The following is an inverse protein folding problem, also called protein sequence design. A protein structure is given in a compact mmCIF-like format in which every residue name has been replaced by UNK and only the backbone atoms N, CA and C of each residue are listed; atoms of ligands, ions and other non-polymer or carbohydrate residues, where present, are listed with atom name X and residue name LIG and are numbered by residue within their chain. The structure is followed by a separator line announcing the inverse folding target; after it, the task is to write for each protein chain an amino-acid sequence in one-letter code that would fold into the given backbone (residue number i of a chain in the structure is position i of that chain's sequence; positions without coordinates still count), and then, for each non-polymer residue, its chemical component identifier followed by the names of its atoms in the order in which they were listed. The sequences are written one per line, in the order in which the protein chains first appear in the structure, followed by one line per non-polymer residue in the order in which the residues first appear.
data_IF_280972144086
#
_entry.id   IF_280972144086
#
_cell.length_a   1.000
_cell.length_b   1.000
_cell.length_c   1.000
_cell.angle_alpha   90.00
_cell.angle_beta   90.00
_cell.angle_gamma   90.00
#
_symmetry.space_group_name_H-M   'P 1'
#
loop_
_entity.id
_entity.type
_entity.pdbx_description
1 polymer ?
#
# COMPACT_ATOMS: atom_id res chain seq x y z
N UNK A 1 12.80 22.25 -26.79
CA UNK A 1 13.08 22.39 -25.66
C UNK A 1 13.35 21.63 -24.03
N UNK A 2 14.10 21.86 -23.71
CA UNK A 2 14.61 20.81 -22.59
C UNK A 2 13.41 20.85 -21.44
N UNK A 3 13.17 19.73 -20.92
CA UNK A 3 12.44 19.67 -19.66
C UNK A 3 12.88 20.91 -18.85
N UNK A 4 11.57 21.33 -18.14
CA UNK A 4 11.91 22.73 -16.97
C UNK A 4 10.84 21.91 -15.84
N UNK A 5 11.73 22.20 -14.34
CA UNK A 5 10.94 21.66 -13.85
C UNK A 5 9.72 22.55 -13.45
N UNK A 6 8.75 22.03 -12.77
CA UNK A 6 7.28 22.84 -12.68
C UNK A 6 7.14 23.46 -11.62
N UNK A 7 7.20 25.00 -11.68
CA UNK A 7 6.65 25.84 -10.14
C UNK A 7 5.24 24.65 -9.45
N UNK A 8 5.36 24.75 -8.13
CA UNK A 8 4.48 24.55 -6.90
C UNK A 8 2.98 25.69 -7.28
N UNK A 9 3.35 26.86 -7.04
CA UNK A 9 2.29 27.96 -6.38
C UNK A 9 1.14 27.87 -7.45
N UNK A 10 0.03 27.94 -6.81
CA UNK A 10 -1.01 27.31 -7.18
C UNK A 10 -1.58 26.61 -8.29
N UNK A 11 -0.41 25.78 -7.95
CA UNK A 11 -1.24 24.33 -8.86
C UNK A 11 -1.16 23.39 -7.72
N UNK A 12 -1.46 22.15 -8.14
CA UNK A 12 -1.73 20.73 -7.40
C UNK A 12 -1.58 19.73 -7.88
N UNK A 13 -1.52 18.71 -6.80
CA UNK A 13 -1.13 17.32 -7.07
C UNK A 13 -2.82 16.76 -7.13
N UNK A 14 -2.20 15.58 -8.05
CA UNK A 14 -3.66 15.18 -8.48
C UNK A 14 -3.78 13.41 -8.76
N UNK A 15 -4.29 13.00 -7.47
CA UNK A 15 -4.33 11.45 -7.35
C UNK A 15 -5.51 10.98 -8.27
N UNK A 16 -4.86 10.07 -9.34
CA UNK A 16 -5.58 9.21 -10.06
C UNK A 16 -6.19 7.79 -9.17
N UNK A 17 -7.19 7.87 -8.74
CA UNK A 17 -7.58 6.50 -8.16
C UNK A 17 -7.62 7.12 -6.12
N UNK A 18 -8.91 7.09 -5.95
CA UNK A 18 -9.36 7.22 -4.71
C UNK A 18 -9.45 6.17 -4.00
N UNK A 19 -9.13 4.90 -4.34
CA UNK A 19 -8.80 3.49 -3.09
C UNK A 19 -7.78 4.16 -1.95
N UNK A 20 -7.52 2.55 -1.50
CA UNK A 20 -6.78 2.57 0.24
C UNK A 20 -6.02 3.43 0.21
N UNK A 21 -4.71 2.99 -0.66
CA UNK A 21 -3.43 3.91 -1.17
C UNK A 21 -3.05 5.24 -1.69
N UNK A 22 -4.13 5.69 -2.34
CA UNK A 22 -4.28 6.93 -3.60
C UNK A 22 -4.58 7.85 -2.26
N UNK A 23 -6.31 7.75 -1.27
CA UNK A 23 -7.00 8.85 -0.33
C UNK A 23 -4.95 8.90 0.10
N UNK A 24 -4.66 8.23 0.63
CA UNK A 24 -3.58 8.14 1.80
C UNK A 24 -2.67 8.82 1.47
N UNK A 25 -1.85 8.95 0.07
CA UNK A 25 -0.81 9.99 -0.13
C UNK A 25 -1.70 11.24 -0.57
N UNK A 26 -3.03 11.26 -1.02
CA UNK A 26 -3.93 12.60 -1.15
C UNK A 26 -3.71 13.16 0.63
N UNK A 27 -4.14 12.68 1.31
CA UNK A 27 -4.11 12.96 2.49
C UNK A 27 -2.58 13.38 3.00
N UNK A 28 -1.54 12.85 2.69
CA UNK A 28 0.01 12.99 3.19
C UNK A 28 0.05 14.66 2.60
N UNK A 29 -0.19 14.87 1.34
CA UNK A 29 0.16 15.86 0.14
C UNK A 29 -0.51 17.38 1.18
N UNK A 30 -1.86 16.94 1.39
CA UNK A 30 -3.17 18.42 2.03
C UNK A 30 -2.46 18.55 3.20
N UNK A 31 -2.65 17.24 3.98
CA UNK A 31 -1.90 17.65 5.37
C UNK A 31 -1.00 18.27 5.53
N UNK A 32 0.06 18.85 4.65
CA UNK A 32 1.21 19.71 4.24
C UNK A 32 1.11 20.75 3.61
N UNK A 33 0.05 21.25 3.22
CA UNK A 33 -0.81 22.10 2.71
C UNK A 33 -0.73 22.50 1.02
N UNK A 34 -0.19 21.20 0.39
CA UNK A 34 -0.70 21.15 -0.66
C UNK A 34 -2.04 21.19 -1.28
N UNK A 35 -2.66 21.95 -2.25
CA UNK A 35 -3.90 21.26 -2.53
C UNK A 35 -3.80 20.15 -3.58
N UNK A 36 -4.91 19.27 -3.24
CA UNK A 36 -4.79 18.01 -4.11
C UNK A 36 -6.48 17.98 -4.84
N UNK A 37 -6.37 17.08 -5.84
CA UNK A 37 -7.46 16.86 -6.65
C UNK A 37 -7.27 15.07 -6.51
N UNK A 38 -8.38 14.76 -6.40
CA UNK A 38 -8.64 13.15 -6.41
C UNK A 38 -9.66 12.54 -7.23
N UNK A 39 -9.32 11.93 -8.46
CA UNK A 39 -10.21 11.20 -9.55
C UNK A 39 -9.84 10.16 -9.21
N UNK A 40 -11.19 9.37 -9.18
CA UNK A 40 -11.97 8.45 -9.18
C UNK A 40 -13.25 8.30 -9.94
N UNK A 41 -13.25 7.08 -10.89
CA UNK A 41 -14.87 6.89 -11.50
C UNK A 41 -16.11 6.86 -10.86
N UNK A 42 -15.40 5.88 -9.62
CA UNK A 42 -16.81 5.75 -8.65
C UNK A 42 -16.78 6.94 -7.87
N UNK A 43 -18.23 7.36 -7.81
CA UNK A 43 -18.80 8.45 -6.59
C UNK A 43 -18.39 8.18 -4.92
N UNK A 44 -18.62 6.56 -5.06
CA UNK A 44 -18.57 6.23 -3.60
C UNK A 44 -17.11 6.00 -3.35
N UNK A 45 -15.63 6.22 -3.73
CA UNK A 45 -14.34 6.50 -3.85
C UNK A 45 -14.45 7.59 -3.32
N UNK A 46 -14.57 8.09 -3.86
CA UNK A 46 -14.71 10.13 -3.97
C UNK A 46 -14.90 10.26 -2.77
N UNK A 47 -16.09 9.75 -2.31
CA UNK A 47 -16.97 10.60 -0.92
C UNK A 47 -15.69 9.49 -0.05
N UNK A 48 -15.26 8.32 0.01
CA UNK A 48 -14.47 8.07 0.99
C UNK A 48 -13.05 8.40 1.16
N UNK A 49 -12.20 8.92 0.12
CA UNK A 49 -11.41 9.21 0.23
C UNK A 49 -11.35 11.04 1.18
N UNK A 50 -12.46 11.83 0.32
CA UNK A 50 -12.77 13.10 0.63
C UNK A 50 -12.45 12.93 2.22
N UNK A 51 -14.04 12.15 2.92
CA UNK A 51 -14.26 11.59 4.31
C UNK A 51 -12.90 11.45 5.28
N UNK A 52 -11.73 10.61 4.41
CA UNK A 52 -10.60 10.22 4.80
C UNK A 52 -9.75 11.12 5.32
N UNK A 53 -9.37 12.04 4.41
CA UNK A 53 -8.86 13.43 4.65
C UNK A 53 -9.00 14.31 5.71
N UNK A 54 -10.48 14.31 5.87
CA UNK A 54 -10.86 15.50 6.86
C UNK A 54 -10.43 14.66 8.06
N UNK A 55 -10.59 13.22 8.35
CA UNK A 55 -10.38 12.89 9.44
C UNK A 55 -9.27 12.23 9.80
N UNK A 56 -8.22 12.40 8.99
CA UNK A 56 -6.88 11.63 8.79
C UNK A 56 -5.95 12.52 9.16
N UNK A 57 -5.88 14.19 8.34
CA UNK A 57 -4.91 15.19 8.89
C UNK A 57 -3.87 14.88 9.91
N UNK A 58 -4.43 14.59 10.80
CA UNK A 58 -3.54 14.78 11.76
C UNK A 58 -2.24 13.94 11.84
N UNK A 59 -3.01 12.55 11.46
CA UNK A 59 -1.60 11.08 11.42
C UNK A 59 -0.75 11.32 10.15
N UNK A 60 -0.96 12.54 9.27
CA UNK A 60 0.37 12.95 8.49
C UNK A 60 0.72 13.89 8.62
N UNK A 61 0.44 15.27 9.26
CA UNK A 61 0.86 16.23 9.47
C UNK A 61 0.91 17.09 10.96
N UNK A 62 1.28 17.74 11.46
CA UNK A 62 1.19 18.93 12.62
C UNK A 62 0.56 20.09 11.63
N UNK A 63 0.63 20.25 10.50
CA UNK A 63 1.14 21.92 9.62
C UNK A 63 -0.23 22.10 10.66
N UNK A 64 -0.46 23.41 10.68
CA UNK A 64 -1.60 24.54 11.12
C UNK A 64 -2.23 24.84 9.65
N UNK A 65 -1.13 24.73 8.25
CA UNK A 65 -1.96 25.23 7.21
C UNK A 65 -1.60 23.64 6.57
N UNK A 66 -3.15 23.59 6.45
CA UNK A 66 -3.90 22.45 5.62
C UNK A 66 -4.22 23.07 4.12
N UNK A 67 -3.43 22.15 2.79
CA UNK A 67 -4.55 22.27 1.64
C UNK A 67 -6.12 21.71 2.04
N UNK A 68 -6.51 22.41 0.75
CA UNK A 68 -7.96 21.53 0.37
C UNK A 68 -7.54 20.59 -0.54
N UNK A 69 -8.85 19.54 -0.60
CA UNK A 69 -8.63 17.97 -0.98
C UNK A 69 -10.34 18.08 -1.37
N UNK A 70 -10.12 17.89 -2.91
CA UNK A 70 -11.53 18.00 -3.46
C UNK A 70 -11.36 16.69 -4.67
N UNK A 71 -12.68 16.12 -5.00
CA UNK A 71 -12.53 14.98 -5.92
C UNK A 71 -13.21 15.09 -7.26
N UNK A 72 -13.16 13.92 -8.01
CA UNK A 72 -14.12 14.49 -9.39
C UNK A 72 -13.72 13.40 -10.62
N UNK A 73 -14.76 12.79 -11.09
CA UNK A 73 -14.71 12.20 -12.18
C UNK A 73 -14.26 12.40 -13.60
N UNK A 74 -14.18 13.74 -13.83
CA UNK A 74 -13.05 14.22 -15.35
C UNK A 74 -11.91 13.75 -15.11
N UNK A 75 -11.49 13.36 -16.16
CA UNK A 75 -9.93 13.22 -15.99
C UNK A 75 -9.59 14.50 -16.28
N UNK A 76 -9.96 15.08 -17.42
CA UNK A 76 -8.77 16.43 -17.80
C UNK A 76 -9.03 17.81 -16.89
N UNK A 77 -10.15 17.67 -16.16
CA UNK A 77 -10.58 18.51 -15.14
C UNK A 77 -9.77 18.77 -13.98
N UNK A 78 -9.11 16.85 -13.49
CA UNK A 78 -8.74 16.69 -12.48
C UNK A 78 -7.14 17.18 -12.83
N UNK A 79 -6.80 17.00 -13.82
CA UNK A 79 -5.28 17.26 -14.19
C UNK A 79 -4.66 18.43 -14.71
N UNK A 80 -5.48 19.73 -15.26
CA UNK A 80 -5.55 20.81 -15.98
C UNK A 80 -4.68 21.82 -14.74
N UNK A 81 -4.65 21.64 -13.45
CA UNK A 81 -3.46 22.72 -12.74
C UNK A 81 -2.49 22.14 -11.79
N UNK A 82 -2.45 20.56 -12.33
CA UNK A 82 -1.45 20.15 -12.04
C UNK A 82 0.06 20.00 -11.93
N UNK A 83 0.73 20.15 -11.11
CA UNK A 83 2.41 19.76 -11.38
C UNK A 83 2.59 18.17 -11.01
N UNK A 84 1.90 17.80 -10.21
CA UNK A 84 2.76 16.53 -9.85
C UNK A 84 0.69 15.43 -10.59
N UNK A 85 1.28 14.66 -10.81
CA UNK A 85 0.21 13.58 -11.44
C UNK A 85 0.58 12.44 -10.58
N UNK A 86 0.29 11.43 -9.81
CA UNK A 86 0.45 10.25 -9.35
C UNK A 86 -0.95 9.10 -9.43
N UNK A 87 -0.29 8.19 -10.23
CA UNK A 87 -1.50 7.07 -10.53
C UNK A 87 -1.09 6.28 -9.63
N UNK A 88 -2.62 5.64 -9.39
CA UNK A 88 -3.10 4.53 -8.47
C UNK A 88 -3.98 4.35 -8.68
N UNK A 89 -4.17 3.85 -9.65
CA UNK A 89 -5.29 2.90 -10.47
C UNK A 89 -5.17 2.00 -10.70
N UNK A 90 -6.44 1.01 -10.62
CA UNK A 90 -5.94 -0.52 -10.87
C UNK A 90 -4.92 -1.82 -11.51
N UNK A 91 -4.01 -2.50 -10.68
CA UNK A 91 -3.10 -3.21 -11.19
C UNK A 91 -3.14 -3.42 -12.63
N UNK A 92 -3.39 -3.25 -13.39
CA UNK A 92 -4.01 -3.64 -15.00
C UNK A 92 -2.86 -2.74 -16.60
N UNK A 93 -1.76 -3.63 -16.58
CA UNK A 93 -0.82 -2.31 -17.84
C UNK A 93 -1.67 -1.95 -18.82
N UNK A 94 -2.41 -2.65 -19.30
CA UNK A 94 -3.18 -1.67 -20.44
C UNK A 94 -4.01 -0.42 -19.98
N UNK A 95 -4.42 -0.63 -18.79
CA UNK A 95 -5.15 0.25 -18.01
C UNK A 95 -4.35 1.40 -17.92
N UNK A 96 -3.18 1.46 -17.58
CA UNK A 96 -2.04 1.89 -16.89
C UNK A 96 -0.98 2.91 -18.21
N UNK A 97 -1.17 2.07 -19.28
CA UNK A 97 -0.29 2.67 -20.61
C UNK A 97 -1.69 4.16 -21.12
N UNK A 98 -2.70 2.95 -21.12
CA UNK A 98 -3.74 4.04 -21.59
C UNK A 98 -4.31 5.88 -20.67
N UNK A 99 -4.07 5.31 -19.32
CA UNK A 99 -3.69 6.33 -18.36
C UNK A 99 -2.71 7.80 -18.91
N UNK A 100 -1.47 6.76 -19.04
CA UNK A 100 -0.37 7.75 -19.32
C UNK A 100 -0.68 8.50 -20.88
N UNK A 101 -0.85 7.42 -21.72
CA UNK A 101 -1.46 8.47 -23.36
C UNK A 101 -2.46 9.51 -23.02
N UNK A 102 -3.47 9.29 -21.92
CA UNK A 102 -4.20 10.76 -21.95
C UNK A 102 -3.61 11.96 -21.06
N UNK A 103 -2.67 11.48 -20.42
CA UNK A 103 -1.95 12.30 -19.35
C UNK A 103 -1.27 12.96 -20.29
N UNK A 104 -0.51 12.42 -21.33
CA UNK A 104 0.31 12.83 -22.60
C UNK A 104 -0.56 14.39 -22.99
N UNK A 105 -1.66 14.13 -23.13
CA UNK A 105 -2.87 15.16 -24.12
C UNK A 105 -2.94 16.37 -22.85
N UNK A 106 -3.73 15.91 -21.82
CA UNK A 106 -4.27 16.64 -20.95
C UNK A 106 -3.41 17.16 -20.15
N UNK A 107 -2.03 17.15 -20.05
CA UNK A 107 -1.12 17.48 -18.66
C UNK A 107 -0.25 19.15 -19.20
N UNK A 108 -0.29 19.41 -18.23
CA UNK A 108 1.02 21.09 -19.06
C UNK A 108 2.30 19.91 -19.27
N UNK A 109 3.08 20.61 -19.95
CA UNK A 109 4.49 20.08 -20.13
C UNK A 109 5.45 19.97 -19.50
N UNK A 110 5.20 20.64 -17.90
CA UNK A 110 5.91 20.65 -17.21
C UNK A 110 5.24 19.50 -16.26
N UNK A 111 4.41 18.94 -16.15
CA UNK A 111 3.57 17.99 -15.49
C UNK A 111 4.78 16.88 -14.95
N UNK A 112 4.91 16.76 -13.65
CA UNK A 112 5.91 15.61 -13.26
C UNK A 112 4.77 14.58 -13.22
N UNK A 113 4.91 13.24 -13.94
CA UNK A 113 3.66 12.12 -14.05
C UNK A 113 4.45 10.49 -13.38
N UNK A 114 3.89 10.66 -12.46
CA UNK A 114 4.54 9.44 -11.58
C UNK A 114 3.44 7.90 -11.60
N UNK A 115 3.71 6.79 -11.71
CA UNK A 115 3.04 5.97 -11.29
C UNK A 115 3.32 4.86 -10.30
N UNK A 116 2.60 4.80 -9.24
CA UNK A 116 2.43 4.12 -7.97
C UNK A 116 2.80 2.75 -7.92
N UNK A 117 2.99 2.21 -9.11
CA UNK A 117 2.90 0.93 -9.42
C UNK A 117 4.15 0.07 -8.67
N UNK A 118 4.14 -1.31 -7.85
CA UNK A 118 5.05 -2.14 -7.62
C UNK A 118 5.14 -3.03 -8.19
N UNK A 119 4.77 -3.39 -8.92
CA UNK A 119 5.07 -4.27 -9.95
C UNK A 119 5.40 -3.80 -11.55
N UNK A 120 5.23 -3.03 -12.26
CA UNK A 120 5.21 -2.64 -13.34
C UNK A 120 6.50 -1.31 -13.47
N UNK A 121 7.80 -1.59 -14.10
CA UNK A 121 8.47 -0.42 -14.37
C UNK A 121 7.38 0.48 -15.49
N UNK A 122 7.87 1.86 -14.82
CA UNK A 122 7.24 3.22 -15.52
C UNK A 122 7.56 3.30 -16.94
N UNK A 123 8.85 2.44 -17.41
CA UNK A 123 9.00 2.28 -18.93
C UNK A 123 7.92 1.37 -19.69
N UNK A 124 7.38 0.41 -18.77
CA UNK A 124 6.29 -0.32 -19.75
C UNK A 124 5.01 0.21 -19.78
N UNK A 125 4.99 1.46 -19.47
CA UNK A 125 3.59 2.03 -19.35
C UNK A 125 3.67 3.66 -20.91
N UNK A 126 5.18 3.89 -21.79
CA UNK A 126 5.35 4.95 -21.74
C UNK A 126 5.55 5.16 -23.27
N UNK A 127 6.11 3.49 -23.80
CA UNK A 127 6.89 3.17 -25.47
C UNK A 127 5.72 4.07 -26.44
N UNK A 128 4.81 4.05 -26.20
CA UNK A 128 3.99 4.95 -27.30
C UNK A 128 3.70 6.68 -27.30
N UNK A 129 4.77 7.14 -25.82
CA UNK A 129 4.13 8.38 -25.84
C UNK A 129 5.94 8.88 -26.39
N UNK A 130 5.57 10.52 -27.01
CA UNK A 130 6.64 11.23 -27.21
C UNK A 130 7.79 11.59 -26.09
N UNK A 131 9.00 11.71 -26.59
CA UNK A 131 10.13 11.90 -25.77
C UNK A 131 10.30 12.66 -25.07
N UNK A 132 9.81 13.60 -24.88
CA UNK A 132 9.68 15.03 -24.32
C UNK A 132 8.46 14.64 -22.85
N UNK A 133 7.64 13.73 -22.93
CA UNK A 133 6.40 13.59 -22.01
C UNK A 133 7.47 12.30 -21.21
N UNK A 134 8.24 11.47 -21.96
CA UNK A 134 8.97 10.46 -21.26
C UNK A 134 10.31 10.67 -20.57
N UNK A 135 10.95 12.31 -21.04
CA UNK A 135 11.88 12.57 -19.41
C UNK A 135 10.95 13.35 -18.20
N UNK A 136 9.32 13.46 -18.40
CA UNK A 136 9.03 13.60 -17.00
C UNK A 136 8.04 12.40 -16.46
N UNK A 137 8.48 11.25 -16.77
CA UNK A 137 7.64 9.97 -15.87
C UNK A 137 8.85 9.15 -15.04
N UNK A 138 7.93 8.51 -13.90
CA UNK A 138 8.69 7.82 -13.08
C UNK A 138 8.13 6.74 -12.39
N UNK A 139 8.77 5.80 -11.71
CA UNK A 139 7.76 5.18 -10.82
C UNK A 139 8.04 6.03 -9.27
N UNK A 140 6.96 6.14 -8.75
CA UNK A 140 7.30 7.03 -7.20
C UNK A 140 5.74 5.88 -6.38
N UNK A 141 6.63 4.93 -5.93
CA UNK A 141 6.56 4.08 -5.01
C UNK A 141 5.66 4.45 -3.55
N UNK A 142 4.62 4.52 -3.21
CA UNK A 142 4.34 4.65 -1.21
C UNK A 142 3.56 3.22 -0.88
N UNK A 143 4.13 3.28 0.17
CA UNK A 143 3.78 2.12 1.21
C UNK A 143 2.58 1.94 2.00
N UNK A 144 2.29 0.51 1.89
CA UNK A 144 1.30 -0.07 3.67
C UNK A 144 2.34 -0.08 4.62
N UNK A 145 1.79 0.36 5.99
CA UNK A 145 0.33 0.70 6.53
C UNK A 145 0.75 2.32 6.66
N UNK A 146 -0.58 3.11 6.97
CA UNK A 146 -0.34 4.53 7.38
C UNK A 146 0.58 5.03 7.84
N UNK A 147 1.67 4.42 8.84
CA UNK A 147 2.83 4.65 9.41
C UNK A 147 4.05 4.69 8.76
N UNK A 148 3.95 4.04 7.26
CA UNK A 148 5.42 4.26 6.69
C UNK A 148 5.02 5.32 5.41
N UNK A 149 6.35 5.61 6.39
CA UNK A 149 6.53 7.24 5.37
C UNK A 149 7.23 7.36 4.30
N UNK A 150 8.00 6.05 3.76
CA UNK A 150 9.08 5.34 2.72
C UNK A 150 8.53 5.38 1.57
N UNK A 151 8.98 6.75 0.50
CA UNK A 151 8.50 6.73 -0.93
C UNK A 151 10.05 5.96 -1.75
N UNK A 152 9.69 5.44 -2.61
CA UNK A 152 10.77 5.18 -3.64
C UNK A 152 10.60 5.55 -5.00
N UNK A 153 11.58 6.61 -5.46
CA UNK A 153 11.50 6.82 -7.03
C UNK A 153 12.40 6.07 -7.65
N UNK A 154 11.74 5.69 -9.05
CA UNK A 154 12.74 4.71 -9.80
C UNK A 154 12.61 5.58 -11.14
N UNK A 155 13.55 5.96 -11.93
CA UNK A 155 14.00 6.29 -13.46
C UNK A 155 13.02 4.89 -13.69
N UNK A 156 12.60 5.12 -15.07
CA UNK A 156 12.16 4.38 -16.47
C UNK A 156 13.19 4.72 -17.65
N UNK A 157 14.60 5.52 -17.14
CA UNK A 157 15.76 5.09 -18.11
C UNK A 157 15.90 6.64 -19.15
N UNK A 158 14.67 7.21 -19.24
CA UNK A 158 14.34 8.50 -20.20
C UNK A 158 14.63 9.74 -18.84
N UNK A 159 13.70 9.30 -17.60
CA UNK A 159 13.41 10.69 -16.77
C UNK A 159 14.55 11.46 -16.50
N UNK A 160 14.33 12.45 -16.75
CA UNK A 160 15.12 13.73 -16.40
C UNK A 160 15.76 13.63 -15.02
N UNK A 161 16.95 13.51 -15.04
CA UNK A 161 17.58 13.97 -13.54
C UNK A 161 17.27 15.07 -12.97
N UNK A 162 17.02 16.02 -13.31
CA UNK A 162 16.78 17.51 -12.26
C UNK A 162 15.28 16.77 -11.34
N UNK A 163 14.61 15.92 -11.73
CA UNK A 163 13.21 15.52 -11.27
C UNK A 163 13.41 14.95 -9.84
N UNK A 164 14.31 13.98 -9.77
CA UNK A 164 14.94 13.32 -8.33
C UNK A 164 15.30 14.66 -7.57
N UNK A 165 16.24 15.41 -7.14
CA UNK A 165 16.46 16.37 -6.36
C UNK A 165 14.96 16.92 -5.83
N UNK A 166 14.15 17.42 -7.01
CA UNK A 166 13.18 18.07 -6.75
C UNK A 166 12.28 17.66 -5.98
N UNK A 167 11.98 16.35 -6.39
CA UNK A 167 10.81 15.53 -5.94
C UNK A 167 11.37 14.77 -4.54
N UNK A 168 12.31 14.78 -3.97
CA UNK A 168 13.24 14.63 -2.87
C UNK A 168 12.91 15.46 -1.48
N UNK A 169 13.20 16.71 -2.45
CA UNK A 169 12.78 18.09 -1.40
C UNK A 169 11.40 18.26 -1.37
N UNK A 170 10.48 18.18 -2.16
CA UNK A 170 8.98 17.93 -2.14
C UNK A 170 8.34 16.80 -0.77
N UNK A 171 8.89 15.78 -1.26
CA UNK A 171 8.81 14.70 -0.18
C UNK A 171 9.04 14.75 1.40
N UNK A 172 10.10 15.41 1.41
CA UNK A 172 10.88 15.66 2.72
C UNK A 172 9.99 16.71 3.53
N UNK A 173 9.95 17.33 2.36
CA UNK A 173 8.64 18.72 3.06
C UNK A 173 7.48 18.33 3.55
N UNK A 174 6.98 17.46 2.75
CA UNK A 174 5.66 16.97 3.12
C UNK A 174 5.66 15.43 4.15
N UNK A 175 7.21 15.21 5.01
CA UNK A 175 6.99 14.23 5.87
C UNK A 175 7.21 13.15 5.51
N UNK A 176 7.33 12.83 4.40
CA UNK A 176 8.05 11.44 3.60
C UNK A 176 9.22 11.43 3.52
N UNK A 177 9.82 9.85 4.12
CA UNK A 177 11.25 9.65 3.72
C UNK A 177 11.05 9.27 2.19
N UNK A 178 12.01 10.24 1.06
CA UNK A 178 12.04 9.38 -0.35
C UNK A 178 13.54 8.34 -0.27
N UNK A 179 13.53 7.76 -1.35
CA UNK A 179 14.71 6.66 -1.55
C UNK A 179 14.46 6.89 -2.89
N UNK A 180 16.04 6.38 -3.51
CA UNK A 180 16.40 6.73 -4.91
C UNK A 180 17.05 5.75 -5.54
N UNK A 181 15.86 4.96 -6.14
CA UNK A 181 16.46 3.85 -7.44
C UNK A 181 17.21 4.41 -8.62
N UNK A 182 18.54 4.47 -8.67
CA UNK A 182 19.33 5.55 -10.17
C UNK A 182 19.34 4.26 -11.19
N UNK A 183 18.66 3.14 -11.29
CA UNK A 183 18.43 2.64 -12.30
C UNK A 183 17.16 1.49 -12.12
N UNK A 184 16.21 1.39 -13.42
CA UNK A 184 15.35 0.35 -12.91
C UNK A 184 15.21 -1.03 -12.30
N UNK A 185 15.09 -1.11 -11.76
CA UNK A 185 15.24 -2.49 -10.84
C UNK A 185 13.90 -2.97 -10.25
N UNK A 186 13.29 -4.58 -10.97
CA UNK A 186 12.16 -5.33 -10.31
C UNK A 186 12.39 -5.22 -8.58
N UNK A 187 10.81 -4.70 -8.21
CA UNK A 187 10.90 -4.48 -6.80
C UNK A 187 12.17 -3.41 -6.46
N UNK A 188 11.93 -2.38 -6.93
CA UNK A 188 12.49 -0.80 -6.74
C UNK A 188 13.93 -1.21 -6.22
N UNK A 189 14.11 -0.70 -4.73
CA UNK A 189 15.34 -0.79 -3.85
C UNK A 189 14.39 -1.74 -2.73
N UNK A 190 13.65 -1.57 -1.73
CA UNK A 190 13.43 -2.40 -0.41
C UNK A 190 12.96 -4.01 -1.07
N UNK A 191 11.84 -4.20 -2.43
CA UNK A 191 11.24 -5.15 -2.24
C UNK A 191 12.64 -6.02 -3.23
N UNK A 192 13.32 -5.85 -3.62
CA UNK A 192 14.46 -6.29 -4.23
C UNK A 192 15.29 -6.68 -3.21
N UNK A 193 15.58 -6.11 -2.21
CA UNK A 193 16.12 -6.69 -0.77
C UNK A 193 15.35 -7.42 -0.22
N UNK A 194 14.46 -7.46 -0.17
CA UNK A 194 13.68 -8.24 0.52
C UNK A 194 13.46 -9.36 -0.18
N UNK A 195 12.96 -9.55 -1.11
CA UNK A 195 12.68 -11.31 -1.92
C UNK A 195 14.41 -12.09 -1.74
N UNK A 196 15.74 -11.11 -1.75
CA UNK A 196 16.65 -11.54 -1.90
C UNK A 196 16.84 -12.22 -0.21
N UNK A 197 16.66 -11.98 1.25
CA UNK A 197 16.35 -12.41 2.08
C UNK A 197 15.48 -13.31 2.23
N UNK A 198 14.55 -12.59 1.97
CA UNK A 198 13.18 -14.29 1.91
C UNK A 198 13.62 -15.48 1.02
N UNK A 199 14.41 -15.41 -0.33
CA UNK A 199 15.07 -16.48 -0.86
C UNK A 199 15.98 -17.30 -0.24
N UNK A 200 16.62 -16.66 0.38
CA UNK A 200 17.89 -17.10 1.52
C UNK A 200 16.98 -17.84 2.86
N UNK A 201 16.60 -17.67 3.48
CA UNK A 201 15.15 -18.03 4.68
C UNK A 201 15.14 -18.97 3.73
N UNK A 202 13.98 -18.90 2.81
CA UNK A 202 13.39 -20.52 2.74
C UNK A 202 14.66 -21.74 1.86
N UNK A 203 15.70 -21.04 1.60
CA UNK A 203 16.58 -22.11 1.04
C UNK A 203 17.53 -22.89 2.36
N UNK A 204 17.52 -22.00 3.05
CA UNK A 204 18.10 -22.28 4.74
C UNK A 204 17.14 -23.84 5.55
N UNK A 205 15.86 -23.08 4.51
CA UNK A 205 14.65 -24.32 6.05
C UNK A 205 14.23 -25.58 5.00
N UNK A 206 14.77 -25.15 3.06
CA UNK A 206 14.69 -26.45 2.05
C UNK A 206 15.98 -27.23 2.54
N UNK A 207 16.95 -26.93 3.10
CA UNK A 207 18.03 -27.20 3.04
C UNK A 207 18.25 -28.23 4.93
N UNK A 208 16.88 -27.87 5.33
CA UNK A 208 16.53 -28.52 6.94
C UNK A 208 17.89 -28.27 7.76
N UNK A 209 18.56 -27.25 7.32
CA UNK A 209 19.93 -26.18 8.44
C UNK A 209 19.32 -25.94 9.55
N UNK A 210 17.91 -25.35 9.62
CA UNK A 210 17.05 -24.91 11.41
C UNK A 210 15.59 -24.99 10.77
N UNK A 211 14.96 -24.43 11.66
CA UNK A 211 14.00 -23.98 12.03
C UNK A 211 13.32 -22.56 11.54
N UNK A 212 11.89 -22.77 11.44
CA UNK A 212 11.19 -20.98 11.03
C UNK A 212 11.26 -20.61 12.26
N UNK A 213 11.28 -20.77 13.72
CA UNK A 213 11.17 -20.39 14.66
C UNK A 213 13.03 -19.72 15.50
N UNK A 214 13.97 -20.53 14.88
CA UNK A 214 14.84 -20.38 15.07
C UNK A 214 15.56 -19.38 14.53
N UNK A 215 15.52 -19.23 13.35
CA UNK A 215 15.72 -18.19 12.15
C UNK A 215 15.55 -17.09 12.57
N UNK A 216 13.88 -17.02 13.27
CA UNK A 216 13.52 -15.46 13.34
C UNK A 216 13.96 -14.87 14.84
N UNK A 217 14.07 -16.00 15.80
CA UNK A 217 14.57 -15.44 17.08
C UNK A 217 16.06 -15.05 16.74
N UNK A 218 17.18 -15.71 15.71
CA UNK A 218 18.42 -15.53 15.58
C UNK A 218 18.26 -13.55 15.03
N UNK A 219 17.55 -13.65 13.57
CA UNK A 219 16.99 -12.90 13.52
C UNK A 219 16.75 -11.22 13.87
N UNK A 220 16.38 -11.54 15.60
CA UNK A 220 15.31 -10.42 16.38
C UNK A 220 16.72 -9.94 17.46
N UNK A 221 17.21 -11.15 17.85
CA UNK A 221 18.16 -10.98 18.59
C UNK A 221 20.08 -10.03 17.82
N UNK A 222 20.13 -10.46 16.53
CA UNK A 222 21.11 -9.89 15.83
C UNK A 222 20.44 -8.27 15.83
N UNK A 223 19.59 -8.14 15.21
CA UNK A 223 19.25 -6.57 14.64
C UNK A 223 18.50 -6.03 15.46
N UNK A 224 18.20 -6.54 16.78
CA UNK A 224 17.40 -5.31 17.59
C UNK A 224 15.92 -5.04 17.76
N UNK A 225 15.37 -5.22 16.29
CA UNK A 225 14.02 -4.92 16.33
C UNK A 225 12.36 -5.78 16.51
N UNK A 226 11.61 -4.53 17.23
CA UNK A 226 10.63 -5.08 17.73
C UNK A 226 9.58 -5.59 16.67
N UNK A 227 9.96 -5.94 15.09
CA UNK A 227 8.86 -6.28 14.23
C UNK A 227 9.52 -7.47 13.71
N UNK A 228 8.54 -8.81 13.74
CA UNK A 228 8.23 -9.98 12.93
C UNK A 228 9.27 -10.42 12.26
N UNK A 229 10.67 -11.48 12.76
CA UNK A 229 11.84 -12.01 11.59
C UNK A 229 10.82 -11.98 10.40
N UNK A 230 12.06 -12.45 9.33
CA UNK A 230 11.67 -12.97 8.01
C UNK A 230 10.91 -13.56 7.78
N UNK A 231 10.48 -14.83 8.77
CA UNK A 231 9.71 -15.55 8.64
C UNK A 231 8.57 -15.67 8.75
N UNK A 232 7.83 -14.78 10.21
CA UNK A 232 6.79 -13.95 10.29
C UNK A 232 6.43 -12.73 9.71
N UNK A 233 6.89 -11.91 9.07
CA UNK A 233 6.86 -11.41 7.74
C UNK A 233 6.45 -12.16 6.89
N UNK A 234 6.59 -13.20 6.12
CA UNK A 234 6.47 -14.30 5.29
C UNK A 234 4.90 -14.50 5.55
N UNK A 235 4.46 -15.17 6.76
CA UNK A 235 3.42 -15.73 7.12
C UNK A 235 2.35 -14.65 7.43
N UNK A 236 2.83 -13.07 7.50
CA UNK A 236 2.01 -12.20 7.49
C UNK A 236 1.15 -11.79 5.76
N UNK A 237 2.62 -11.86 5.22
CA UNK A 237 1.90 -11.57 3.74
C UNK A 237 0.69 -13.01 3.54
N UNK A 238 1.29 -13.97 3.43
CA UNK A 238 0.58 -15.53 2.88
C UNK A 238 1.84 -16.03 2.02
N UNK A 239 1.85 -17.39 2.47
CA UNK A 239 2.78 -18.27 1.68
C UNK A 239 2.16 -18.50 0.12
N UNK A 240 0.81 -18.74 -0.24
CA UNK A 240 0.70 -18.54 -1.78
C UNK A 240 0.90 -17.28 -2.39
N UNK A 241 0.73 -15.80 -1.81
CA UNK A 241 1.23 -14.89 -2.55
C UNK A 241 2.86 -14.42 -2.46
N UNK A 242 3.61 -15.07 -1.16
CA UNK A 242 4.79 -15.30 -1.25
C UNK A 242 5.56 -16.12 -2.53
N UNK A 243 4.81 -17.15 -2.82
CA UNK A 243 5.34 -18.28 -3.79
C UNK A 243 5.23 -17.68 -4.85
N UNK A 244 3.89 -17.14 -5.12
CA UNK A 244 3.45 -16.15 -6.78
C UNK A 244 4.85 -15.21 -6.98
N UNK A 245 4.53 -14.13 -5.95
CA UNK A 245 5.84 -13.83 -6.01
C UNK A 245 7.60 -13.69 -6.60
N UNK A 246 7.66 -14.95 -5.94
CA UNK A 246 9.14 -15.83 -6.01
C UNK A 246 9.26 -16.86 -7.37
N UNK A 247 7.67 -16.93 -8.09
CA UNK A 247 7.72 -17.34 -9.24
C UNK A 247 8.51 -16.48 -10.17
N UNK A 248 8.00 -15.51 -9.87
CA UNK A 248 7.89 -14.39 -10.91
C UNK A 248 9.34 -13.88 -10.98
N UNK A 249 10.19 -13.86 -10.09
CA UNK A 249 11.19 -13.54 -9.72
C UNK A 249 12.66 -14.42 -10.33
N UNK A 250 11.76 -15.79 -10.14
CA UNK A 250 12.79 -17.33 -11.17
C UNK A 250 12.36 -16.84 -12.47
N UNK A 251 11.28 -16.70 -13.21
CA UNK A 251 11.40 -16.35 -14.60
C UNK A 251 11.57 -15.11 -15.01
N UNK A 252 11.82 -14.12 -14.79
CA UNK A 252 12.66 -13.06 -14.69
C UNK A 252 14.19 -12.96 -14.69
N UNK A 253 14.29 -12.84 -13.84
CA UNK A 253 16.10 -13.18 -13.37
C UNK A 253 16.90 -14.85 -13.21
N UNK A 254 16.21 -15.78 -13.60
CA UNK A 254 16.67 -17.22 -13.81
C UNK A 254 17.04 -17.34 -12.43
N UNK A 255 16.38 -17.95 -11.08
CA UNK A 255 17.14 -18.38 -9.51
C UNK A 255 16.42 -19.41 -9.52
N UNK A 256 16.88 -19.93 -8.83
CA UNK A 256 16.61 -21.25 -8.25
C UNK A 256 15.17 -21.88 -8.02
N UNK A 257 14.47 -22.49 -8.51
CA UNK A 257 13.36 -23.33 -8.12
C UNK A 257 13.22 -23.54 -6.50
N UNK A 258 14.10 -24.27 -5.70
CA UNK A 258 13.98 -24.68 -4.35
C UNK A 258 13.36 -23.78 -3.27
N UNK A 259 13.33 -22.73 -3.67
CA UNK A 259 12.29 -21.45 -1.95
C UNK A 259 10.71 -22.32 -2.74
N UNK A 260 10.66 -22.08 -4.01
CA UNK A 260 9.13 -22.16 -4.10
C UNK A 260 8.61 -23.79 -3.65
N UNK A 261 9.34 -25.01 -4.67
CA UNK A 261 9.31 -26.12 -4.16
C UNK A 261 8.83 -26.23 -3.00
N UNK A 262 9.54 -25.61 -2.22
CA UNK A 262 9.87 -26.25 -0.63
C UNK A 262 8.50 -25.81 0.17
N UNK A 263 7.93 -24.28 -0.37
CA UNK A 263 6.63 -23.51 0.24
C UNK A 263 5.52 -24.31 -0.33
N UNK A 264 5.65 -25.15 -1.46
CA UNK A 264 4.60 -25.36 -2.22
C UNK A 264 3.82 -26.84 -1.25
N UNK A 265 4.63 -27.48 -0.56
CA UNK A 265 4.55 -28.32 0.56
C UNK A 265 3.12 -27.85 1.07
N UNK A 266 3.90 -26.64 2.00
CA UNK A 266 3.14 -25.88 3.24
C UNK A 266 1.33 -25.02 2.76
N UNK A 267 1.67 -24.66 1.41
CA UNK A 267 0.83 -24.28 0.45
C UNK A 267 -0.62 -25.50 0.25
N UNK A 268 -0.49 -26.43 -0.33
CA UNK A 268 -1.03 -27.69 -0.45
C UNK A 268 -1.29 -28.20 0.97
N UNK A 269 -0.89 -27.94 2.41
CA UNK A 269 -1.68 -28.58 3.24
C UNK A 269 -2.55 -27.30 3.89
N UNK A 270 -2.73 -26.04 2.93
CA UNK A 270 -3.43 -25.31 3.46
C UNK A 270 -3.11 -24.50 4.46
N UNK A 271 -1.75 -24.68 4.60
CA UNK A 271 -0.81 -23.54 5.43
C UNK A 271 -0.85 -22.21 5.04
N UNK A 272 -1.44 -21.43 4.95
CA UNK A 272 -1.05 -20.07 3.95
C UNK A 272 -0.60 -18.84 4.74
N UNK A 273 -0.44 -19.25 6.34
CA UNK A 273 0.30 -18.10 7.50
C UNK A 273 -0.82 -17.29 7.70
N UNK A 274 -0.73 -16.63 8.28
CA UNK A 274 -1.42 -15.82 9.50
C UNK A 274 -3.08 -15.49 9.06
N UNK A 275 -3.26 -15.68 7.59
CA UNK A 275 -4.60 -15.67 7.28
C UNK A 275 -5.30 -17.27 6.99
N UNK A 276 -4.40 -18.33 7.87
CA UNK A 276 -4.87 -19.81 7.60
C UNK A 276 -4.84 -19.86 9.67
N UNK A 277 -5.79 -20.77 9.42
CA UNK A 277 -6.14 -21.27 10.80
C UNK A 277 -5.37 -22.25 10.76
N UNK A 278 -4.58 -22.91 10.22
CA UNK A 278 -3.14 -23.86 10.32
C UNK A 278 -2.14 -23.27 10.24
N UNK A 279 -2.14 -22.21 10.45
CA UNK A 279 -0.66 -21.07 10.26
C UNK A 279 0.19 -21.15 9.12
N UNK A 280 0.84 -20.77 8.97
CA UNK A 280 2.15 -20.94 7.95
C UNK A 280 3.24 -21.30 7.81
N UNK A 281 4.23 -21.04 7.79
CA UNK A 281 5.84 -21.39 7.96
C UNK A 281 6.13 -21.67 9.67
N UNK A 282 5.22 -20.94 10.08
CA UNK A 282 5.17 -20.83 11.79
C UNK A 282 3.69 -21.27 12.25
N UNK A 283 3.74 -22.22 13.54
CA UNK A 283 2.38 -22.21 13.89
C UNK A 283 1.03 -21.43 14.08
N UNK A 284 -0.23 -22.03 14.59
CA UNK A 284 -1.28 -21.00 14.55
C UNK A 284 -0.62 -20.40 16.22
N UNK A 285 -0.87 -18.55 16.00
CA UNK A 285 -0.38 -17.98 16.91
C UNK A 285 1.22 -17.49 17.18
N UNK A 286 1.74 -18.39 16.22
CA UNK A 286 3.60 -18.42 16.14
C UNK A 286 3.66 -16.84 16.39
N UNK A 287 3.06 -15.51 16.40
CA UNK A 287 3.74 -14.13 15.88
C UNK A 287 3.03 -13.53 17.10
N UNK A 288 3.09 -14.36 18.43
CA UNK A 288 2.64 -13.58 19.63
C UNK A 288 4.18 -12.96 20.72
N UNK A 289 4.62 -11.77 19.93
CA UNK A 289 5.16 -11.10 21.64
C UNK A 289 3.95 -10.16 22.02
N UNK A 290 3.21 -10.54 23.09
CA UNK A 290 1.96 -9.81 23.81
C UNK A 290 3.03 -8.07 24.21
N UNK A 291 2.08 -7.32 23.85
CA UNK A 291 2.11 -6.62 24.77
C UNK A 291 0.37 -5.71 24.42
N UNK A 292 0.00 -5.27 25.52
CA UNK A 292 -1.15 -4.55 25.86
C UNK A 292 -0.65 -2.71 25.56
N UNK A 293 -1.80 -2.71 24.24
CA UNK A 293 -2.14 -1.22 24.08
C UNK A 293 -1.82 -0.82 22.74
N UNK A 294 -2.21 -1.61 21.55
CA UNK A 294 -2.45 -0.72 20.65
C UNK A 294 -3.35 -1.27 19.67
N UNK A 295 -4.71 -0.94 19.53
CA UNK A 295 -5.69 -1.61 18.46
C UNK A 295 -4.94 -2.10 17.09
N UNK A 296 -5.10 -3.79 16.83
CA UNK A 296 -4.59 -4.80 16.39
C UNK A 296 -6.24 -4.27 14.90
N UNK A 297 -5.79 -3.39 14.05
CA UNK A 297 -6.34 -3.34 12.90
C UNK A 297 -5.91 -4.32 11.96
N UNK A 298 -6.70 -5.38 11.73
CA UNK A 298 -6.55 -6.50 10.85
C UNK A 298 -6.80 -5.70 9.41
N UNK A 299 -5.64 -5.32 8.61
CA UNK A 299 -5.15 -5.24 7.45
C UNK A 299 -4.80 -6.22 5.91
N UNK A 300 -5.68 -7.20 5.75
CA UNK A 300 -5.35 -7.79 4.71
C UNK A 300 -6.45 -8.88 4.43
N UNK A 301 -7.46 -8.08 4.64
CA UNK A 301 -8.85 -9.17 3.82
C UNK A 301 -9.57 -8.21 3.03
N UNK A 302 -10.10 -9.27 1.43
CA UNK A 302 -10.80 -8.43 0.72
C UNK A 302 -12.19 -8.97 1.41
N UNK A 303 -12.73 -8.82 2.65
CA UNK A 303 -14.00 -8.97 3.22
C UNK A 303 -14.39 -7.95 3.76
N UNK A 304 -15.77 -7.37 3.97
CA UNK A 304 -16.15 -5.93 4.27
C UNK A 304 -16.12 -5.75 5.45
N UNK A 305 -16.05 -4.62 6.14
CA UNK A 305 -15.91 -3.76 6.96
C UNK A 305 -16.90 -5.32 8.32
N UNK A 306 -15.81 -5.27 9.44
CA UNK A 306 -16.41 -6.30 10.59
C UNK A 306 -17.73 -4.80 11.49
N UNK A 307 -18.58 -4.66 11.47
CA UNK A 307 -19.67 -3.61 11.71
C UNK A 307 -19.64 -4.55 13.34
N UNK A 308 -19.73 -3.35 14.23
CA UNK A 308 -19.86 -3.77 15.40
C UNK A 308 -21.42 -2.92 16.25
N UNK A 309 -22.53 -3.76 16.52
CA UNK A 309 -23.55 -3.64 17.14
C UNK A 309 -23.25 -3.49 18.31
N UNK A 310 -24.00 -2.39 19.36
CA UNK A 310 -24.65 -2.04 20.67
C UNK A 310 -26.12 -2.62 20.87
N UNK A 311 -26.46 -3.30 20.98
CA UNK A 311 -27.96 -3.60 21.22
C UNK A 311 -28.01 -3.21 22.94
N UNK A 312 -28.84 -2.64 23.40
CA UNK A 312 -29.06 -1.97 24.81
C UNK A 312 -30.51 -2.61 25.26
N UNK A 313 -30.73 -3.93 25.03
CA UNK A 313 -32.42 -4.59 24.69
C UNK A 313 -33.19 -3.47 25.24
N UNK A 314 -33.44 -2.27 24.69
CA UNK A 314 -34.23 -1.02 24.75
C UNK A 314 -36.12 -1.65 24.52
N UNK A 315 -36.08 -2.99 23.45
CA UNK A 315 -37.51 -3.34 22.93
C UNK A 315 -37.77 -4.96 23.74
N UNK A 316 -37.18 -5.19 24.84
CA UNK A 316 -37.38 -6.19 25.92
C UNK A 316 -38.44 -5.53 27.29
N UNK A 317 -38.70 -6.66 27.69
CA UNK A 317 -39.04 -6.63 29.16
C UNK A 317 -38.71 -5.03 29.73
N UNK A 318 -39.79 -3.95 30.07
CA UNK A 318 -38.38 -3.07 30.87
C UNK A 318 -37.68 -3.56 32.51
N UNK A 319 -37.95 -4.71 32.64
CA UNK A 319 -37.43 -5.45 33.93
C UNK A 319 -36.15 -6.16 33.72
N UNK A 320 -36.32 -6.66 32.29
CA UNK A 320 -35.10 -7.21 31.51
C UNK A 320 -34.09 -6.47 30.65
N UNK A 321 -34.33 -5.27 31.02
CA UNK A 321 -33.50 -3.67 30.45
C UNK A 321 -32.20 -3.94 30.86
N UNK A 322 -31.88 -3.99 32.14
CA UNK A 322 -30.60 -4.53 32.73
C UNK A 322 -29.59 -5.89 32.68
N UNK A 323 -30.19 -6.36 31.81
CA UNK A 323 -29.51 -7.70 31.84
C UNK A 323 -29.50 -8.44 30.16
N UNK A 324 -30.40 -7.37 29.32
CA UNK A 324 -30.45 -7.75 27.90
C UNK A 324 -29.78 -7.26 27.15
N UNK A 325 -28.38 -6.20 27.60
CA UNK A 325 -27.24 -6.40 26.47
C UNK A 325 -26.55 -7.12 26.11
N UNK A 326 -26.44 -6.68 24.49
CA UNK A 326 -25.20 -7.59 23.74
C UNK A 326 -24.63 -6.48 23.00
N UNK A 327 -23.33 -7.27 22.18
CA UNK A 327 -22.44 -6.74 21.57
C UNK A 327 -22.63 -7.99 20.07
N UNK A 328 -23.10 -7.14 19.25
CA UNK A 328 -23.37 -8.45 18.29
C UNK A 328 -22.13 -7.65 16.88
N UNK A 329 -21.52 -8.68 16.21
CA UNK A 329 -20.64 -8.57 15.03
C UNK A 329 -21.42 -9.08 13.75
N UNK A 330 -20.95 -8.34 12.74
CA UNK A 330 -21.74 -8.80 11.46
C UNK A 330 -20.84 -7.92 10.34
N UNK A 331 -20.67 -8.62 8.90
CA UNK A 331 -20.30 -7.80 8.01
C UNK A 331 -21.83 -7.34 7.18
N UNK A 332 -21.29 -6.25 6.61
CA UNK A 332 -22.29 -5.50 5.31
C UNK A 332 -23.11 -6.68 4.42
N UNK A 333 -22.86 -7.92 4.21
CA UNK A 333 -23.08 -9.02 3.50
C UNK A 333 -24.48 -9.45 3.69
N UNK A 334 -25.38 -8.38 4.56
CA UNK A 334 -26.69 -9.62 4.81
C UNK A 334 -26.84 -10.92 6.07
N UNK A 335 -25.26 -11.45 6.45
CA UNK A 335 -25.47 -12.27 7.02
C UNK A 335 -26.33 -11.94 8.44
N UNK A 336 -26.62 -13.25 8.72
CA UNK A 336 -26.96 -12.91 10.47
C UNK A 336 -25.89 -12.49 11.71
N UNK A 337 -26.16 -11.24 12.23
CA UNK A 337 -25.19 -10.42 13.45
C UNK A 337 -24.96 -11.79 14.35
N UNK A 338 -23.76 -12.28 14.58
CA UNK A 338 -23.43 -13.23 15.63
C UNK A 338 -22.83 -12.41 17.16
N UNK A 339 -23.46 -13.16 17.70
CA UNK A 339 -23.39 -12.21 19.54
C UNK A 339 -21.69 -12.55 19.77
N UNK A 340 -21.39 -11.54 20.06
CA UNK A 340 -19.72 -11.62 20.45
C UNK A 340 -20.18 -12.07 22.41
N UNK A 341 -20.61 -10.95 22.90
CA UNK A 341 -20.84 -10.96 24.32
C UNK A 341 -22.45 -10.74 24.57
N UNK A 342 -22.99 -11.58 25.71
CA UNK A 342 -24.46 -11.54 26.04
C UNK A 342 -24.58 -11.20 27.35
N UNK A 343 -25.62 -10.53 27.92
CA UNK A 343 -25.87 -10.58 29.39
C UNK A 343 -25.05 -9.66 29.57
N UNK A 344 -24.99 -8.67 29.33
CA UNK A 344 -23.85 -7.50 29.86
C UNK A 344 -25.01 -6.69 31.10
N UNK A 345 -24.37 -6.23 32.20
CA UNK A 345 -25.04 -5.41 32.94
C UNK A 345 -24.63 -4.45 33.27
#
# INVERSE_FOLDING_TARGET
MGFTLPSTDGRVVTLLGGGVLGRRIACAWAASGFDVIIRDPSQEQRNAALHYCETSFDQFSDAKKRGSVTATEDLKESVSRAWLVIEAVPEKLSLKISTFADLEKLTAPDTILCSNSSSYKSREMIDGLQDATKQRILNMHYYMPPGNRIVELMTDGHTNEAIFPFLVEKLKAVGMHPYVARKESTGLIFNRLWAAIKREVLTILAEEVSTPEEIDKLWLEVWGGNKAGPVGMMDAVGLDTVSFIEQHYINERGLPSTPVDFLQKYIDDGRLGTKSAKGGLLPPGGNASPRRGSDAGNYDSLHAPLLYFLDIGLSADPREAFNAGRVLVGAADERALKPLVSNQH
#
